data_IF_689348746206
#
_entry.id   IF_689348746206
#
_cell.length_a   1.000
_cell.length_b   1.000
_cell.length_c   1.000
_cell.angle_alpha   90.00
_cell.angle_beta   90.00
_cell.angle_gamma   90.00
#
_symmetry.space_group_name_H-M   'P 1'
#
loop_
_entity.id
_entity.type
_entity.pdbx_description
1 polymer ?
#
# COMPACT_ATOMS: atom_id res chain seq x y z
N UNK A 1 -0.84 -5.73 -25.07
CA UNK A 1 0.18 -6.01 -26.06
C UNK A 1 0.84 -4.35 -25.78
N UNK A 2 1.23 -3.49 -24.71
CA UNK A 2 1.92 -2.06 -25.27
C UNK A 2 2.64 -1.94 -23.90
N UNK A 3 2.92 -2.73 -22.60
CA UNK A 3 3.49 -2.22 -21.62
C UNK A 3 5.03 -2.68 -21.81
N UNK A 4 5.24 -3.94 -22.37
CA UNK A 4 6.64 -4.48 -22.57
C UNK A 4 7.73 -3.45 -23.54
N UNK A 5 7.29 -2.10 -23.93
CA UNK A 5 8.25 -1.59 -25.24
C UNK A 5 8.78 -0.65 -24.14
N UNK A 6 8.37 -0.36 -22.62
CA UNK A 6 8.75 0.73 -22.24
C UNK A 6 10.11 0.60 -21.47
N UNK A 7 10.47 -0.76 -21.18
CA UNK A 7 11.45 -1.13 -20.47
C UNK A 7 13.08 -1.33 -20.98
N UNK A 8 13.18 -1.70 -22.46
CA UNK A 8 13.94 -1.34 -23.52
C UNK A 8 14.59 -0.22 -23.64
N UNK A 9 14.23 0.77 -23.21
CA UNK A 9 14.61 1.84 -23.40
C UNK A 9 15.42 2.97 -22.56
N UNK A 10 16.01 2.07 -21.16
CA UNK A 10 16.40 2.40 -20.21
C UNK A 10 17.56 2.80 -20.34
N UNK A 11 18.77 1.65 -21.31
CA UNK A 11 19.59 1.31 -21.28
C UNK A 11 20.76 2.38 -22.18
N UNK A 12 20.08 3.67 -22.73
CA UNK A 12 20.22 4.43 -23.81
C UNK A 12 20.58 5.73 -23.16
N UNK A 13 20.72 5.46 -21.50
CA UNK A 13 20.88 6.58 -21.10
C UNK A 13 21.96 7.26 -20.62
N UNK A 14 23.27 6.31 -20.70
CA UNK A 14 24.19 6.25 -19.92
C UNK A 14 25.78 6.73 -20.59
N UNK A 15 25.61 7.67 -21.98
CA UNK A 15 27.20 8.53 -22.21
C UNK A 15 26.47 9.97 -21.99
N UNK A 16 26.86 10.23 -21.13
CA UNK A 16 27.20 12.13 -21.17
C UNK A 16 28.52 12.40 -21.11
N UNK A 17 29.23 13.03 -22.00
CA UNK A 17 30.44 12.50 -21.45
C UNK A 17 30.99 13.53 -20.44
N UNK A 18 31.85 13.04 -19.59
CA UNK A 18 32.26 14.22 -18.76
C UNK A 18 31.82 14.13 -16.82
N UNK A 19 31.07 13.21 -16.84
CA UNK A 19 31.16 12.60 -15.74
C UNK A 19 31.80 11.60 -15.45
N UNK A 20 32.75 11.53 -13.72
CA UNK A 20 33.42 10.20 -13.30
C UNK A 20 32.49 9.39 -13.16
N UNK A 21 32.82 7.78 -14.18
CA UNK A 21 31.90 6.85 -13.48
C UNK A 21 31.84 6.76 -11.83
N UNK A 22 30.64 6.16 -11.33
CA UNK A 22 29.97 6.06 -10.00
C UNK A 22 30.38 4.73 -9.53
N UNK A 23 31.08 5.09 -8.27
CA UNK A 23 31.54 3.95 -7.49
C UNK A 23 30.60 3.09 -7.66
N UNK A 24 30.63 1.25 -8.14
CA UNK A 24 30.23 0.10 -7.97
C UNK A 24 29.34 0.11 -6.49
N UNK A 25 28.04 0.10 -6.85
CA UNK A 25 27.42 -0.43 -5.21
C UNK A 25 27.71 -1.21 -4.62
N UNK A 26 28.06 -1.29 -3.32
CA UNK A 26 27.89 -2.17 -2.22
C UNK A 26 27.10 -3.95 -2.69
N UNK A 27 27.76 -4.63 -2.46
CA UNK A 27 26.75 -6.05 -3.04
C UNK A 27 25.62 -6.20 -2.11
N UNK A 28 25.02 -5.43 -0.87
CA UNK A 28 23.94 -5.59 0.18
C UNK A 28 22.60 -4.99 -0.92
N UNK A 29 23.24 -4.13 -2.04
CA UNK A 29 21.61 -3.92 -3.06
C UNK A 29 21.35 -4.67 -4.40
N UNK A 30 22.36 -5.85 -4.95
CA UNK A 30 21.87 -6.74 -6.05
C UNK A 30 21.28 -8.05 -5.85
N UNK A 31 20.70 -8.16 -4.35
CA UNK A 31 19.62 -9.35 -4.87
C UNK A 31 18.32 -8.70 -4.11
N UNK A 32 17.72 -8.41 -5.20
CA UNK A 32 15.92 -7.72 -5.19
C UNK A 32 15.25 -9.60 -5.96
N UNK A 33 15.68 -10.01 -5.23
CA UNK A 33 14.96 -11.42 -5.54
C UNK A 33 13.45 -11.38 -5.28
N UNK A 34 12.47 -11.57 -6.09
CA UNK A 34 11.24 -11.67 -5.31
C UNK A 34 10.78 -12.14 -3.64
N UNK A 35 10.14 -11.42 -3.03
CA UNK A 35 9.99 -11.41 -1.92
C UNK A 35 9.32 -12.88 -1.26
N UNK A 36 10.20 -14.05 -2.03
CA UNK A 36 10.12 -15.20 -0.91
C UNK A 36 10.14 -14.91 0.22
N UNK A 37 9.01 -15.04 0.98
CA UNK A 37 9.53 -15.25 2.38
C UNK A 37 9.79 -15.94 2.78
N UNK A 38 10.50 -15.53 4.33
CA UNK A 38 12.13 -16.30 4.69
C UNK A 38 11.13 -17.34 5.36
N UNK A 39 11.08 -19.27 5.42
CA UNK A 39 10.39 -20.16 5.96
C UNK A 39 10.43 -19.77 7.40
N UNK A 40 9.26 -19.37 7.92
CA UNK A 40 9.24 -19.10 9.29
C UNK A 40 9.85 -20.64 10.23
N UNK A 41 10.60 -20.44 10.83
CA UNK A 41 11.37 -21.93 11.25
C UNK A 41 10.33 -22.14 12.93
N UNK A 42 9.87 -23.37 12.49
CA UNK A 42 9.29 -23.75 13.97
C UNK A 42 7.62 -24.02 13.78
N UNK A 43 6.69 -24.20 12.59
CA UNK A 43 5.86 -24.47 13.22
C UNK A 43 5.67 -26.26 12.58
N UNK A 44 5.51 -27.07 13.70
CA UNK A 44 4.71 -28.33 13.36
C UNK A 44 3.47 -28.72 13.32
N UNK A 45 3.09 -28.44 11.90
CA UNK A 45 1.76 -28.44 11.15
C UNK A 45 1.64 -29.59 9.60
N UNK A 46 1.51 -30.29 9.62
CA UNK A 46 0.94 -31.11 8.51
C UNK A 46 -0.51 -30.31 8.65
N UNK A 47 -0.99 -29.05 8.24
CA UNK A 47 -2.82 -28.71 7.97
C UNK A 47 -3.00 -30.52 6.86
N UNK A 48 -4.11 -31.10 7.77
CA UNK A 48 -4.75 -31.79 6.65
C UNK A 48 -5.19 -31.36 5.60
N UNK A 49 -5.36 -32.24 4.44
CA UNK A 49 -5.52 -32.05 3.35
C UNK A 49 -6.89 -31.08 2.95
N UNK A 50 -7.11 -30.65 2.31
CA UNK A 50 -8.02 -29.53 2.25
C UNK A 50 -9.67 -30.14 2.44
N UNK A 51 -9.53 -31.16 1.57
CA UNK A 51 -10.95 -32.44 1.02
C UNK A 51 -11.52 -33.38 2.94
N UNK A 52 -10.34 -33.06 3.91
CA UNK A 52 -10.29 -33.94 5.14
C UNK A 52 -10.82 -32.63 5.98
N UNK A 53 -10.64 -31.25 5.64
CA UNK A 53 -10.99 -30.39 7.03
C UNK A 53 -12.70 -30.18 6.47
N UNK A 54 -12.64 -30.21 4.78
CA UNK A 54 -14.35 -30.14 4.26
C UNK A 54 -14.82 -31.16 4.83
N UNK A 55 -14.31 -32.35 4.88
CA UNK A 55 -15.51 -33.41 5.64
C UNK A 55 -15.83 -33.50 6.72
N UNK A 56 -15.28 -33.22 7.24
CA UNK A 56 -14.83 -33.44 8.96
C UNK A 56 -16.03 -31.98 9.55
N UNK A 57 -16.04 -30.56 8.69
CA UNK A 57 -16.74 -29.20 9.01
C UNK A 57 -18.09 -29.45 8.05
N UNK A 58 -18.34 -30.72 7.34
CA UNK A 58 -19.79 -30.97 6.77
C UNK A 58 -20.14 -32.36 8.07
N UNK A 59 -19.61 -32.94 8.41
CA UNK A 59 -19.91 -34.01 9.36
C UNK A 59 -20.17 -32.73 10.37
N UNK A 60 -19.76 -31.98 11.10
CA UNK A 60 -20.43 -31.24 12.03
C UNK A 60 -22.13 -30.50 11.71
N UNK A 61 -22.28 -31.00 10.24
CA UNK A 61 -23.28 -30.22 10.18
C UNK A 61 -23.49 -28.57 9.60
N UNK A 62 -21.94 -27.85 9.30
CA UNK A 62 -21.91 -26.78 8.65
C UNK A 62 -22.25 -26.49 7.54
N UNK A 63 -22.92 -25.61 7.64
CA UNK A 63 -23.17 -25.16 5.75
C UNK A 63 -21.94 -25.06 4.69
N UNK A 64 -21.91 -25.14 3.26
CA UNK A 64 -21.13 -25.17 2.82
C UNK A 64 -20.59 -23.44 2.83
N UNK A 65 -21.04 -22.52 3.23
CA UNK A 65 -20.84 -21.44 2.88
C UNK A 65 -19.95 -20.63 4.23
N UNK A 66 -20.41 -21.57 4.97
CA UNK A 66 -19.48 -21.44 6.43
C UNK A 66 -18.00 -22.29 6.37
N UNK A 67 -18.32 -23.13 6.21
CA UNK A 67 -17.14 -24.26 5.73
C UNK A 67 -15.87 -23.08 4.77
N UNK A 68 -16.51 -22.91 3.77
CA UNK A 68 -15.36 -21.58 2.73
C UNK A 68 -15.27 -20.55 3.79
N UNK A 69 -15.93 -20.29 4.36
CA UNK A 69 -15.31 -18.76 5.52
C UNK A 69 -14.43 -19.43 6.50
N UNK A 70 -14.57 -20.44 7.09
CA UNK A 70 -13.84 -21.47 7.82
C UNK A 70 -12.43 -21.78 7.39
N UNK A 71 -12.25 -21.98 6.29
CA UNK A 71 -11.27 -22.53 5.70
C UNK A 71 -10.34 -21.72 4.77
N UNK A 72 -10.50 -20.69 4.94
CA UNK A 72 -10.42 -19.03 4.10
C UNK A 72 -9.49 -18.53 5.44
N UNK A 73 -10.29 -18.76 6.17
CA UNK A 73 -9.58 -17.95 7.57
C UNK A 73 -8.45 -18.71 8.75
N UNK A 74 -8.28 -20.24 7.58
CA UNK A 74 -7.50 -21.16 7.94
C UNK A 74 -6.22 -21.51 7.00
N UNK A 75 -6.74 -20.73 6.11
CA UNK A 75 -5.20 -19.89 5.30
C UNK A 75 -5.16 -21.24 4.00
N UNK A 76 -6.44 -21.95 4.01
CA UNK A 76 -6.89 -22.66 2.74
C UNK A 76 -6.56 -21.65 1.47
N UNK A 77 -6.11 -22.37 0.35
CA UNK A 77 -6.55 -21.76 -0.86
C UNK A 77 -7.88 -22.11 -1.60
N UNK A 78 -8.72 -21.17 -2.10
CA UNK A 78 -9.87 -21.63 -2.65
C UNK A 78 -9.56 -22.80 -3.52
N UNK A 79 -8.91 -22.95 -4.56
CA UNK A 79 -9.03 -23.91 -4.91
C UNK A 79 -8.79 -25.21 -4.69
N UNK A 80 -8.41 -25.21 -3.59
CA UNK A 80 -8.37 -26.48 -2.37
C UNK A 80 -9.84 -26.67 -2.02
N UNK A 81 -9.89 -25.95 -1.24
CA UNK A 81 -11.41 -25.96 -0.96
C UNK A 81 -12.75 -26.28 -1.71
N UNK A 82 -12.55 -25.86 -3.25
CA UNK A 82 -13.77 -26.09 -4.15
C UNK A 82 -13.71 -27.65 -4.72
N UNK A 83 -12.35 -28.12 -4.81
CA UNK A 83 -11.75 -29.82 -5.10
C UNK A 83 -12.45 -30.62 -4.10
N UNK A 84 -11.91 -29.81 -2.64
CA UNK A 84 -12.38 -30.55 -1.38
C UNK A 84 -14.34 -30.84 -1.74
N UNK A 85 -14.57 -29.94 -1.65
CA UNK A 85 -16.15 -30.32 -1.52
C UNK A 85 -16.84 -30.57 -2.41
N UNK A 86 -16.31 -30.22 -3.64
CA UNK A 86 -16.95 -31.64 -5.07
C UNK A 86 -16.66 -32.96 -4.78
N UNK A 87 -15.54 -33.15 -4.21
CA UNK A 87 -15.35 -34.79 -3.66
C UNK A 87 -16.38 -35.24 -3.05
N UNK A 88 -16.38 -34.30 -2.06
CA UNK A 88 -17.50 -34.65 -0.68
C UNK A 88 -19.19 -34.77 -1.80
N UNK A 89 -19.34 -34.03 -2.22
CA UNK A 89 -20.45 -34.07 -3.18
C UNK A 89 -20.60 -35.13 -4.36
N UNK A 90 -19.84 -35.79 -4.67
CA UNK A 90 -19.78 -37.01 -5.46
C UNK A 90 -20.15 -38.26 -4.20
N UNK A 91 -19.31 -38.01 -3.51
CA UNK A 91 -20.13 -39.17 -2.00
C UNK A 91 -21.46 -39.57 -1.73
N UNK A 92 -22.24 -38.45 -1.58
CA UNK A 92 -23.23 -38.29 -1.46
C UNK A 92 -24.25 -38.54 -2.60
N UNK A 93 -23.88 -38.55 -3.29
CA UNK A 93 -24.87 -39.45 -4.75
C UNK A 93 -25.67 -40.28 -4.41
N UNK A 94 -26.66 -40.75 -4.58
CA UNK A 94 -27.70 -41.94 -4.20
C UNK A 94 -26.98 -42.94 -5.45
N UNK A 95 -26.66 -43.82 -5.48
CA UNK A 95 -26.42 -45.12 -6.49
C UNK A 95 -27.29 -45.10 -7.46
N UNK A 96 -26.93 -45.17 -9.11
CA UNK A 96 -28.08 -45.12 -9.81
C UNK A 96 -28.84 -46.44 -9.36
N UNK A 97 -30.08 -46.10 -9.96
CA UNK A 97 -31.10 -47.35 -9.97
C UNK A 97 -30.49 -48.50 -10.63
N UNK A 98 -30.04 -49.77 -10.17
CA UNK A 98 -29.93 -50.82 -10.62
C UNK A 98 -32.05 -51.12 -11.48
N UNK A 99 -31.67 -51.23 -12.85
CA UNK A 99 -32.19 -52.31 -13.23
C UNK A 99 -32.27 -53.42 -13.47
N UNK A 100 -33.33 -54.08 -12.85
CA UNK A 100 -33.29 -55.63 -12.71
C UNK A 100 -34.18 -56.13 -13.77
N UNK A 101 -34.02 -57.35 -14.48
CA UNK A 101 -34.51 -57.95 -16.13
C UNK A 101 -35.68 -58.40 -15.14
N UNK A 102 -37.09 -58.21 -16.58
CA UNK A 102 -38.30 -58.38 -16.16
C UNK A 102 -38.36 -59.88 -16.47
N UNK A 103 -39.41 -60.34 -15.30
CA UNK A 103 -39.55 -61.99 -15.33
C UNK A 103 -41.48 -61.99 -16.53
N UNK A 104 -41.61 -63.00 -16.83
CA UNK A 104 -42.75 -62.93 -17.67
C UNK A 104 -44.14 -62.95 -16.82
N UNK A 105 -45.16 -62.35 -18.01
CA UNK A 105 -46.54 -62.18 -16.81
C UNK A 105 -47.64 -63.56 -16.73
N UNK A 106 -47.79 -63.27 -15.53
CA UNK A 106 -49.37 -64.14 -15.37
C UNK A 106 -50.74 -62.58 -15.51
N UNK A 107 -51.90 -63.98 -16.08
CA UNK A 107 -52.81 -63.73 -16.39
C UNK A 107 -53.60 -62.74 -15.57
N UNK A 108 -54.29 -61.39 -16.44
CA UNK A 108 -54.61 -60.61 -15.64
C UNK A 108 -56.31 -60.56 -14.93
N UNK A 109 -56.02 -59.95 -14.02
CA UNK A 109 -57.47 -59.85 -12.94
C UNK A 109 -58.24 -58.29 -13.63
N UNK A 110 -59.53 -58.06 -13.54
CA UNK A 110 -60.30 -57.38 -14.21
C UNK A 110 -59.95 -55.52 -13.56
N UNK A 111 -59.51 -54.28 -14.35
CA UNK A 111 -59.14 -53.31 -13.69
C UNK A 111 -60.50 -52.43 -13.07
N UNK A 112 -60.21 -51.62 -12.17
CA UNK A 112 -61.23 -50.82 -11.27
C UNK A 112 -61.30 -49.66 -12.00
N UNK A 113 -62.29 -49.26 -12.30
CA UNK A 113 -62.57 -47.67 -13.02
C UNK A 113 -61.66 -46.40 -13.17
N UNK A 114 -60.46 -46.13 -13.83
CA UNK A 114 -60.20 -44.75 -13.43
C UNK A 114 -60.96 -43.86 -13.76
N UNK A 115 -60.91 -43.07 -12.82
CA UNK A 115 -61.64 -41.39 -12.99
C UNK A 115 -60.19 -40.57 -13.36
N UNK A 116 -61.18 -39.73 -14.38
CA UNK A 116 -60.12 -38.82 -15.73
C UNK A 116 -59.37 -38.03 -14.07
N UNK A 117 -58.30 -38.30 -13.80
CA UNK A 117 -57.37 -37.09 -13.04
C UNK A 117 -57.05 -36.31 -13.93
N UNK A 118 -57.81 -34.94 -14.45
CA UNK A 118 -56.49 -34.06 -14.69
C UNK A 118 -56.09 -33.14 -14.24
N UNK A 119 -54.92 -33.80 -14.26
CA UNK A 119 -53.89 -33.72 -13.48
C UNK A 119 -52.96 -32.31 -14.61
N UNK A 120 -52.63 -30.97 -13.91
CA UNK A 120 -52.19 -30.27 -14.88
C UNK A 120 -50.93 -31.19 -15.72
N UNK A 121 -50.80 -30.98 -16.87
CA UNK A 121 -50.01 -31.68 -18.27
C UNK A 121 -48.86 -31.31 -17.53
N UNK A 122 -47.87 -32.06 -17.71
CA UNK A 122 -46.04 -31.36 -17.11
C UNK A 122 -45.40 -30.75 -17.49
N UNK A 123 -46.40 -29.92 -19.10
CA UNK A 123 -46.24 -28.74 -19.78
C UNK A 123 -46.31 -27.55 -18.87
N UNK A 124 -47.41 -27.41 -18.45
CA UNK A 124 -47.99 -26.69 -17.44
C UNK A 124 -47.24 -25.87 -16.53
N UNK A 125 -46.79 -27.53 -15.75
CA UNK A 125 -45.78 -27.26 -14.79
C UNK A 125 -44.52 -26.43 -15.12
N UNK A 126 -43.77 -26.92 -16.22
CA UNK A 126 -42.53 -26.48 -16.15
C UNK A 126 -42.81 -24.79 -16.95
N UNK A 127 -43.49 -24.59 -17.74
CA UNK A 127 -43.86 -23.07 -18.05
C UNK A 127 -44.08 -22.34 -16.51
N UNK A 128 -44.71 -22.85 -15.67
CA UNK A 128 -44.95 -21.90 -14.08
C UNK A 128 -43.86 -21.61 -13.73
N UNK A 129 -43.38 -22.95 -13.63
CA UNK A 129 -41.66 -23.06 -13.22
C UNK A 129 -40.47 -22.21 -13.33
N UNK A 130 -41.05 -21.60 -14.80
CA UNK A 130 -39.93 -20.77 -16.01
C UNK A 130 -40.33 -20.21 -15.46
N UNK A 131 -41.34 -19.36 -15.47
CA UNK A 131 -41.62 -17.97 -15.31
C UNK A 131 -41.55 -17.50 -13.50
N UNK A 132 -41.76 -18.13 -12.86
CA UNK A 132 -41.57 -18.43 -11.52
C UNK A 132 -39.81 -17.93 -11.32
N UNK A 133 -38.74 -18.83 -11.98
CA UNK A 133 -37.50 -18.48 -12.47
C UNK A 133 -36.92 -17.18 -13.18
N UNK A 134 -37.76 -17.17 -13.66
CA UNK A 134 -37.58 -15.87 -14.72
C UNK A 134 -37.72 -14.67 -13.89
N UNK A 135 -38.99 -14.65 -13.01
CA UNK A 135 -39.04 -13.43 -12.10
C UNK A 135 -38.32 -13.19 -10.80
N UNK A 136 -37.99 -14.41 -10.38
CA UNK A 136 -36.66 -14.37 -9.55
C UNK A 136 -35.35 -13.62 -10.34
N UNK A 137 -35.20 -14.29 -11.06
CA UNK A 137 -33.82 -14.43 -11.83
C UNK A 137 -33.81 -12.24 -12.50
N UNK A 138 -35.02 -12.30 -12.90
CA UNK A 138 -35.00 -10.55 -13.20
C UNK A 138 -35.45 -9.53 -12.08
N UNK A 139 -35.41 -10.26 -10.86
CA UNK A 139 -35.74 -9.18 -9.06
C UNK A 139 -34.51 -9.25 -9.10
N UNK A 140 -33.67 -10.51 -8.84
CA UNK A 140 -32.51 -11.03 -8.32
C UNK A 140 -31.16 -9.59 -9.59
N UNK A 141 -31.38 -9.33 -10.60
CA UNK A 141 -30.64 -8.85 -12.08
C UNK A 141 -31.02 -7.15 -11.35
N UNK A 142 -32.11 -7.02 -11.47
CA UNK A 142 -32.50 -5.74 -10.84
C UNK A 142 -32.25 -5.29 -9.81
N UNK A 143 -31.93 -6.07 -8.36
CA UNK A 143 -31.28 -5.72 -7.50
C UNK A 143 -29.49 -5.43 -7.55
N UNK A 144 -28.89 -6.14 -7.88
CA UNK A 144 -27.90 -6.04 -8.76
C UNK A 144 -27.46 -5.02 -9.43
N UNK A 145 -28.10 -4.20 -10.45
CA UNK A 145 -27.70 -3.33 -11.31
C UNK A 145 -28.05 -2.12 -10.42
N UNK A 146 -29.38 -2.00 -9.26
CA UNK A 146 -29.68 -0.97 -8.62
C UNK A 146 -28.74 -0.69 -7.66
N UNK A 147 -27.77 -1.68 -6.97
CA UNK A 147 -26.69 -1.78 -6.48
C UNK A 147 -25.58 -1.41 -7.17
N UNK A 148 -25.35 -2.00 -8.01
CA UNK A 148 -24.15 -1.20 -8.92
C UNK A 148 -24.23 0.12 -9.55
N UNK A 149 -25.28 0.40 -9.86
CA UNK A 149 -25.82 2.10 -10.36
C UNK A 149 -25.32 3.06 -8.92
N UNK A 150 -25.45 2.59 -7.47
CA UNK A 150 -25.18 3.40 -6.38
C UNK A 150 -23.87 3.01 -6.36
N UNK A 151 -23.08 1.76 -6.75
CA UNK A 151 -21.39 2.10 -5.91
C UNK A 151 -20.73 2.68 -6.68
N UNK A 152 -21.29 2.78 -8.50
CA UNK A 152 -20.91 4.16 -9.03
C UNK A 152 -21.26 5.44 -9.01
N UNK A 153 -22.19 5.85 -8.39
CA UNK A 153 -22.61 7.32 -7.91
C UNK A 153 -21.67 7.62 -6.60
N UNK A 154 -21.29 6.70 -5.78
CA UNK A 154 -20.39 6.39 -4.57
C UNK A 154 -18.72 7.04 -5.28
N UNK A 155 -18.83 5.98 -6.23
CA UNK A 155 -17.40 6.64 -7.03
C UNK A 155 -17.48 7.63 -7.33
N UNK A 156 -18.37 8.76 -8.31
CA UNK A 156 -18.57 9.88 -8.74
C UNK A 156 -18.20 10.90 -7.74
N UNK A 157 -18.64 10.72 -6.53
CA UNK A 157 -18.41 11.05 -5.22
C UNK A 157 -16.93 10.75 -5.08
N UNK A 158 -16.69 9.76 -4.59
CA UNK A 158 -14.82 9.55 -4.66
C UNK A 158 -14.54 10.23 -5.58
N UNK A 159 -14.46 10.29 -6.74
CA UNK A 159 -13.64 11.40 -7.81
C UNK A 159 -13.82 12.68 -7.27
N UNK A 160 -15.03 13.33 -6.97
CA UNK A 160 -15.27 14.36 -6.63
C UNK A 160 -14.04 14.99 -5.40
N UNK A 161 -14.17 14.32 -4.30
CA UNK A 161 -13.72 14.38 -3.04
C UNK A 161 -12.20 14.34 -3.51
N UNK A 162 -11.60 13.51 -4.41
CA UNK A 162 -9.90 13.40 -4.89
C UNK A 162 -9.81 14.64 -5.59
N UNK A 163 -10.38 15.04 -6.54
CA UNK A 163 -10.58 16.76 -7.33
C UNK A 163 -10.00 17.44 -6.50
N UNK A 164 -10.98 17.84 -5.82
CA UNK A 164 -10.91 18.80 -4.36
C UNK A 164 -10.04 18.52 -3.32
N UNK A 165 -9.32 17.90 -2.98
CA UNK A 165 -8.14 17.68 -2.22
C UNK A 165 -6.87 17.55 -3.38
N UNK A 166 -7.03 17.33 -4.39
CA UNK A 166 -6.12 17.41 -5.20
C UNK A 166 -5.59 19.19 -5.55
N UNK A 167 -7.37 19.77 -5.55
CA UNK A 167 -6.61 21.33 -5.71
C UNK A 167 -6.26 21.91 -4.25
N UNK A 168 -6.38 21.54 -3.69
CA UNK A 168 -6.18 21.51 -2.07
C UNK A 168 -4.53 21.67 -1.84
N UNK A 169 -3.89 20.20 -1.94
CA UNK A 169 -3.04 19.96 -2.75
C UNK A 169 -2.10 20.67 -3.22
N UNK A 170 -2.49 21.35 -4.33
CA UNK A 170 -1.60 22.06 -5.65
C UNK A 170 -1.53 23.58 -4.45
N UNK A 171 -2.74 24.07 -4.24
CA UNK A 171 -2.68 25.50 -3.33
C UNK A 171 -1.71 25.28 -2.85
N UNK A 172 -1.28 24.40 -1.50
CA UNK A 172 -0.55 24.04 -0.66
C UNK A 172 0.76 24.20 -1.14
N UNK A 173 1.21 23.84 -1.75
CA UNK A 173 2.41 23.08 -2.49
C UNK A 173 2.84 24.77 -3.32
N UNK A 174 1.77 25.53 -4.02
CA UNK A 174 1.85 26.64 -4.89
C UNK A 174 2.30 27.87 -3.40
N UNK A 175 1.59 27.68 -1.97
CA UNK A 175 1.68 28.64 -0.96
C UNK A 175 3.03 28.34 -0.17
N UNK A 176 3.60 27.14 -0.40
CA UNK A 176 4.84 26.44 -0.12
C UNK A 176 5.90 26.87 -0.37
N UNK A 177 5.94 26.66 -2.21
CA UNK A 177 6.95 27.42 -2.76
C UNK A 177 7.50 29.11 -2.76
N UNK A 178 5.94 29.98 -2.54
CA UNK A 178 6.23 31.37 -2.49
C UNK A 178 6.66 31.92 -1.22
N UNK A 179 6.37 30.66 0.24
CA UNK A 179 7.29 31.28 1.44
C UNK A 179 8.52 30.76 1.45
N UNK A 180 9.04 30.00 0.51
CA UNK A 180 10.48 29.21 0.60
C UNK A 180 10.71 30.36 -0.44
N UNK A 181 10.41 30.71 -1.15
CA UNK A 181 11.28 32.05 -2.15
C UNK A 181 11.45 32.90 -0.96
N UNK A 182 10.34 33.59 -0.33
CA UNK A 182 10.50 34.71 0.56
C UNK A 182 11.30 34.09 1.58
N UNK A 183 11.60 33.22 2.10
CA UNK A 183 12.67 32.24 2.90
C UNK A 183 13.76 33.05 2.55
N UNK A 184 14.25 31.89 0.87
CA UNK A 184 15.53 31.97 0.29
C UNK A 184 15.86 33.29 0.59
N UNK A 185 15.53 34.74 -0.36
CA UNK A 185 15.34 35.92 -0.43
C UNK A 185 15.76 36.28 1.44
N UNK A 186 15.15 36.20 2.16
CA UNK A 186 15.18 37.04 3.78
C UNK A 186 16.66 36.69 4.42
N UNK A 187 16.99 34.94 3.56
CA UNK A 187 17.90 34.36 4.39
C UNK A 187 19.44 34.75 3.36
N UNK A 188 19.42 35.24 2.07
CA UNK A 188 20.11 35.85 1.53
C UNK A 188 20.44 37.34 2.07
N UNK A 189 19.49 38.25 2.01
CA UNK A 189 19.36 39.55 2.27
C UNK A 189 19.87 39.47 3.87
N UNK A 190 19.64 38.33 4.89
CA UNK A 190 20.65 38.38 6.38
C UNK A 190 22.22 37.81 6.10
N UNK A 191 22.31 37.15 4.95
CA UNK A 191 23.76 36.72 5.00
C UNK A 191 24.39 37.52 4.21
N UNK A 192 24.13 38.81 3.61
CA UNK A 192 24.63 39.80 3.28
C UNK A 192 24.52 40.97 3.60
N UNK A 193 23.76 41.27 4.77
CA UNK A 193 24.12 42.42 5.55
C UNK A 193 24.64 41.78 7.17
N UNK A 194 24.66 40.61 7.03
CA UNK A 194 26.43 39.93 8.25
C UNK A 194 27.08 39.84 7.66
N UNK A 195 27.48 39.90 6.08
CA UNK A 195 28.90 39.66 5.53
C UNK A 195 29.56 41.36 5.37
N UNK A 196 28.66 41.72 4.94
CA UNK A 196 28.93 43.47 5.42
C UNK A 196 29.14 43.86 7.04
N UNK A 197 28.17 43.74 7.62
CA UNK A 197 28.61 43.87 9.36
C UNK A 197 29.92 43.63 9.41
N UNK A 198 30.41 42.54 8.95
CA UNK A 198 31.50 41.56 9.45
C UNK A 198 32.69 42.17 8.83
N UNK A 199 32.49 42.62 7.37
CA UNK A 199 33.56 43.59 6.60
C UNK A 199 33.64 44.85 7.49
N UNK A 200 32.51 45.60 8.36
CA UNK A 200 33.26 46.74 9.07
C UNK A 200 33.61 46.72 10.19
N UNK A 201 33.31 45.46 10.90
CA UNK A 201 34.31 45.56 11.88
C UNK A 201 35.52 44.52 12.14
N UNK A 202 35.51 44.13 10.56
CA UNK A 202 37.12 44.07 10.65
C UNK A 202 38.03 45.44 9.86
N UNK A 203 37.38 46.28 9.33
CA UNK A 203 37.71 47.52 8.93
C UNK A 203 38.20 47.99 10.69
N UNK A 204 37.21 48.22 11.20
CA UNK A 204 37.17 48.68 13.00
C UNK A 204 38.47 48.29 13.48
N UNK A 205 38.42 46.79 13.96
CA UNK A 205 39.48 46.04 14.31
C UNK A 205 40.73 46.03 13.79
N UNK A 206 40.72 46.46 12.38
CA UNK A 206 42.15 47.07 11.77
C UNK A 206 42.71 48.75 12.40
N UNK A 207 41.28 49.70 12.69
CA UNK A 207 41.68 50.54 13.04
C UNK A 207 42.42 50.13 14.46
N UNK A 208 41.42 49.78 15.33
CA UNK A 208 41.74 49.41 16.55
C UNK A 208 43.00 49.20 17.08
N UNK A 209 43.43 48.31 15.74
CA UNK A 209 45.11 47.55 16.10
C UNK A 209 46.10 48.60 15.54
N UNK A 210 45.87 49.40 15.19
CA UNK A 210 46.74 50.33 14.75
C UNK A 210 46.87 51.46 15.83
N UNK A 211 46.10 51.79 16.33
CA UNK A 211 45.60 52.60 17.77
C UNK A 211 46.60 51.79 18.67
N UNK A 212 46.38 50.44 19.12
CA UNK A 212 47.07 49.61 20.67
C UNK A 212 48.38 49.78 19.91
N UNK A 213 48.65 49.55 18.60
CA UNK A 213 50.42 49.76 17.55
C UNK A 213 50.91 51.49 18.15
N UNK A 214 49.91 52.10 18.32
CA UNK A 214 50.09 53.62 18.54
C UNK A 214 50.94 53.55 20.13
N UNK A 215 49.63 53.28 20.93
CA UNK A 215 49.42 53.34 22.30
C UNK A 215 50.32 52.53 23.72
N UNK A 216 50.16 51.36 22.85
CA UNK A 216 51.44 50.44 23.50
C UNK A 216 53.45 50.88 23.23
N UNK A 217 53.66 51.51 23.06
CA UNK A 217 54.68 51.96 23.16
C UNK A 217 55.01 53.21 23.92
N UNK A 218 53.67 54.07 23.47
CA UNK A 218 53.42 55.07 24.41
C UNK A 218 53.42 55.03 26.50
N UNK A 219 52.37 54.04 26.62
CA UNK A 219 52.88 53.61 27.29
C UNK A 219 53.77 52.82 28.00
N UNK A 220 54.37 52.23 27.33
CA UNK A 220 56.10 51.23 27.81
C UNK A 220 56.65 52.58 28.08
N UNK A 221 56.80 53.54 27.11
CA UNK A 221 57.44 54.68 27.31
C UNK A 221 57.59 55.28 28.69
N UNK A 222 56.43 55.86 29.21
CA UNK A 222 55.96 56.75 30.11
C UNK A 222 55.90 55.83 31.39
N UNK A 223 55.79 54.71 31.48
CA UNK A 223 56.06 53.53 32.31
C UNK A 223 57.72 54.04 32.25
N UNK A 224 58.26 53.65 32.05
CA UNK A 224 59.74 53.78 32.01
C UNK A 224 60.31 55.09 32.73
N UNK A 225 59.88 55.96 32.04
CA UNK A 225 59.65 57.44 32.47
C UNK A 225 59.57 57.59 33.80
N UNK A 226 58.20 57.02 34.49
CA UNK A 226 58.55 57.34 35.74
C UNK A 226 58.57 56.63 36.60
N UNK A 227 59.18 55.12 36.03
CA UNK A 227 60.05 54.16 36.87
C UNK A 227 61.31 55.36 37.16
N UNK A 228 61.89 55.62 36.34
CA UNK A 228 63.77 56.49 36.22
C UNK A 228 63.18 57.78 37.09
N UNK A 229 61.95 58.54 37.10
CA UNK A 229 61.56 59.29 38.07
C UNK A 229 61.74 59.06 39.56
N UNK A 230 61.07 57.86 39.68
CA UNK A 230 60.91 57.65 41.27
C UNK A 230 62.29 56.89 41.48
N UNK A 231 63.07 56.19 41.11
CA UNK A 231 64.60 56.11 41.03
C UNK A 231 65.45 57.42 41.21
N UNK A 232 65.47 58.29 40.42
CA UNK A 232 66.02 59.40 41.10
C UNK A 232 65.59 59.98 42.14
N UNK A 233 64.60 60.29 42.35
CA UNK A 233 64.14 60.94 43.42
C UNK A 233 64.44 59.62 44.77
N UNK A 234 64.51 58.48 44.93
CA UNK A 234 65.09 57.50 45.80
C UNK A 234 66.29 57.54 45.71
N UNK A 235 67.19 58.01 45.04
CA UNK A 235 68.96 58.52 45.09
C UNK A 235 69.37 59.62 45.65
N UNK A 236 67.73 60.81 45.65
CA UNK A 236 68.04 62.64 46.20
C UNK A 236 68.25 62.46 47.78
N UNK A 237 67.51 61.30 48.25
CA UNK A 237 66.93 61.18 49.53
C UNK A 237 68.19 60.26 50.76
N UNK A 238 68.63 59.72 50.06
CA UNK A 238 70.23 59.31 50.78
C UNK A 238 71.16 60.29 50.52
#
# INVERSE_FOLDING_TARGET
MALFDFMKKKDEFEQIPGLPPLPPLPPEFQQAEEPQMPPIPGMPSQLPPAHDAVAQMRAQGMQNQDIVNSMRAQGYPSTDILSGMQAQQMRQAPPPPIQYPALPPMPAAPPPPTRPVIGPSKEDVVTLLTEDIQQIAESIIEEKWAKAKKDFVDVDKFKEDVDDRLGKIEELISGLQQRMDGLEKSIFGKVEEYGKGMSDVSTELKAMQRVFSTILPQFTSNIKELQGFVDDKKKKKK
#
